data_IF_086304804981
#
_entry.id   IF_086304804981
#
_cell.length_a   1.000
_cell.length_b   1.000
_cell.length_c   1.000
_cell.angle_alpha   90.00
_cell.angle_beta   90.00
_cell.angle_gamma   90.00
#
_symmetry.space_group_name_H-M   'P 1'
#
loop_
_entity.id
_entity.type
_entity.pdbx_description
1 polymer ?
#
# COMPACT_ATOMS: atom_id res chain seq x y z
N UNK A 1 -8.45 0.85 -18.46
CA UNK A 1 -7.19 0.73 -17.77
C UNK A 1 -6.95 -0.50 -16.82
N UNK A 2 -6.25 -1.51 -16.92
CA UNK A 2 -5.63 -2.30 -16.21
C UNK A 2 -5.33 -2.15 -14.96
N UNK A 3 -6.04 -2.25 -13.80
CA UNK A 3 -5.60 -2.38 -12.22
C UNK A 3 -4.23 -2.60 -12.34
N UNK A 4 -3.51 -1.55 -11.31
CA UNK A 4 -1.95 -2.35 -10.76
C UNK A 4 -1.83 -2.95 -9.72
N UNK A 5 -1.47 -4.12 -9.64
CA UNK A 5 -1.45 -5.25 -8.66
C UNK A 5 -0.49 -5.74 -8.11
N UNK A 6 0.25 -5.63 -6.60
CA UNK A 6 1.49 -6.29 -6.72
C UNK A 6 1.27 -7.15 -5.30
N UNK A 7 1.82 -8.29 -4.94
CA UNK A 7 2.17 -8.46 -4.08
C UNK A 7 3.08 -8.32 -3.34
N UNK A 8 2.67 -7.50 -1.48
CA UNK A 8 3.78 -7.13 -1.24
C UNK A 8 3.95 -8.31 0.19
N UNK A 9 3.70 -9.34 0.16
CA UNK A 9 4.16 -10.54 1.65
C UNK A 9 3.59 -11.83 0.81
N UNK A 10 4.25 -12.75 1.21
CA UNK A 10 3.57 -14.07 0.96
C UNK A 10 4.15 -14.84 2.12
N UNK A 11 3.46 -15.67 2.98
CA UNK A 11 3.65 -16.72 3.77
C UNK A 11 3.54 -18.16 3.06
N UNK A 12 4.19 -19.25 2.89
CA UNK A 12 4.03 -20.37 2.23
C UNK A 12 3.69 -21.56 3.90
N UNK A 13 3.10 -22.52 2.74
CA UNK A 13 3.52 -24.05 4.28
C UNK A 13 1.44 -24.46 4.06
N UNK A 14 1.36 -24.83 5.52
CA UNK A 14 0.19 -25.30 6.07
C UNK A 14 -0.85 -24.18 6.53
N UNK A 15 -0.16 -23.05 6.38
CA UNK A 15 -0.72 -21.92 6.89
C UNK A 15 -0.39 -20.46 6.06
N UNK A 16 -1.09 -20.93 4.93
CA UNK A 16 -0.64 -19.81 3.84
C UNK A 16 -1.40 -17.93 3.72
N UNK A 17 -0.55 -17.11 3.48
CA UNK A 17 -0.92 -16.24 3.67
C UNK A 17 -0.53 -14.86 2.78
N UNK A 18 -1.42 -14.57 1.38
CA UNK A 18 -0.43 -13.71 0.51
C UNK A 18 -1.55 -12.10 0.84
N UNK A 19 -0.62 -10.98 0.58
CA UNK A 19 -1.01 -10.17 0.99
C UNK A 19 -0.40 -9.14 -0.66
N UNK A 20 -1.63 -8.34 -0.85
CA UNK A 20 -1.57 -7.33 -2.28
C UNK A 20 -1.94 -5.84 -1.61
N UNK A 21 -1.72 -5.50 -2.79
CA UNK A 21 -1.83 -3.64 -3.07
C UNK A 21 -2.23 -3.63 -4.49
N UNK A 22 -3.30 -3.11 -4.54
CA UNK A 22 -4.02 -2.87 -5.75
C UNK A 22 -4.00 -1.22 -5.70
N UNK A 23 -3.55 -0.52 -6.89
CA UNK A 23 -4.27 1.00 -7.39
C UNK A 23 -5.62 0.73 -8.42
N UNK A 24 -6.32 0.94 -7.90
CA UNK A 24 -7.86 0.20 -9.01
C UNK A 24 -8.21 1.59 -9.51
N UNK A 25 -8.82 0.93 -11.43
CA UNK A 25 -8.51 2.41 -12.36
C UNK A 25 -9.47 3.78 -11.61
N UNK A 26 -10.36 3.44 -10.62
CA UNK A 26 -10.92 4.22 -10.29
C UNK A 26 -10.37 5.46 -9.17
N UNK A 27 -8.80 5.16 -9.25
CA UNK A 27 -8.25 5.45 -8.00
C UNK A 27 -8.12 5.06 -6.66
N UNK A 28 -8.65 4.08 -6.26
CA UNK A 28 -9.02 3.20 -5.03
C UNK A 28 -7.74 2.92 -4.70
N UNK A 29 -6.98 2.72 -3.75
CA UNK A 29 -6.19 1.95 -2.78
C UNK A 29 -6.59 0.36 -2.00
N UNK A 30 -6.36 -0.28 -2.54
CA UNK A 30 -6.73 -1.45 -1.48
C UNK A 30 -5.64 -2.03 -0.99
N UNK A 31 -5.84 -2.95 0.04
CA UNK A 31 -4.19 -3.55 0.47
C UNK A 31 -5.21 -4.74 1.37
N UNK A 32 -5.39 -5.79 0.29
CA UNK A 32 -6.14 -7.10 1.22
C UNK A 32 -5.24 -8.25 1.25
N UNK A 33 -5.66 -9.19 2.02
CA UNK A 33 -5.08 -10.68 2.09
C UNK A 33 -5.73 -11.44 2.32
N UNK A 34 -5.29 -12.86 1.93
CA UNK A 34 -6.37 -14.42 1.54
C UNK A 34 -5.18 -14.73 2.63
N UNK A 35 -6.03 -15.89 3.25
CA UNK A 35 -5.58 -16.98 4.11
C UNK A 35 -6.22 -18.43 3.66
N UNK A 36 -5.38 -19.40 3.92
CA UNK A 36 -6.00 -20.42 3.52
C UNK A 36 -5.03 -21.27 4.52
N UNK A 37 -6.13 -22.41 5.37
CA UNK A 37 -5.23 -23.07 5.97
C UNK A 37 -6.02 -23.82 7.06
N UNK A 38 -5.81 -24.61 7.91
CA UNK A 38 -6.47 -25.62 9.20
C UNK A 38 -7.12 -24.06 10.35
N UNK A 39 -6.30 -22.80 10.61
CA UNK A 39 -6.50 -22.06 11.45
C UNK A 39 -7.71 -21.65 11.01
N UNK A 40 -7.99 -21.17 9.50
CA UNK A 40 -8.97 -20.65 9.07
C UNK A 40 -10.34 -21.42 8.97
N UNK A 41 -9.94 -22.65 8.53
CA UNK A 41 -11.37 -23.68 8.41
C UNK A 41 -11.76 -23.73 9.89
N UNK A 42 -10.96 -23.62 11.12
CA UNK A 42 -11.24 -24.10 12.24
C UNK A 42 -12.17 -22.95 13.16
N UNK A 43 -12.02 -21.67 12.46
CA UNK A 43 -12.50 -20.35 12.94
C UNK A 43 -13.69 -20.05 12.31
N UNK A 44 -13.58 -20.36 11.20
CA UNK A 44 -14.62 -19.69 9.62
C UNK A 44 -15.32 -20.64 8.67
N UNK A 45 -14.95 -22.15 9.05
CA UNK A 45 -15.45 -23.45 8.46
C UNK A 45 -15.27 -23.46 7.77
N UNK A 46 -14.43 -22.43 6.78
CA UNK A 46 -13.84 -22.67 5.23
C UNK A 46 -12.51 -22.95 5.29
N UNK A 47 -11.78 -22.82 4.10
CA UNK A 47 -10.29 -22.96 4.16
C UNK A 47 -9.82 -21.98 4.22
N UNK A 48 -10.63 -20.85 2.91
CA UNK A 48 -10.33 -19.48 2.30
C UNK A 48 -11.06 -18.62 3.14
N UNK A 49 -9.91 -17.52 3.55
CA UNK A 49 -10.86 -16.25 4.09
C UNK A 49 -10.40 -15.25 3.46
N UNK A 50 -10.60 -14.33 2.81
CA UNK A 50 -10.53 -12.90 2.15
C UNK A 50 -10.67 -11.61 3.05
N UNK A 51 -9.72 -10.93 3.38
CA UNK A 51 -10.04 -9.56 3.92
C UNK A 51 -9.13 -8.41 3.52
N UNK A 52 -9.78 -6.96 3.58
CA UNK A 52 -8.89 -6.01 3.21
C UNK A 52 -9.36 -4.45 4.00
N UNK A 53 -8.57 -3.21 3.10
CA UNK A 53 -8.77 -1.84 3.55
C UNK A 53 -9.15 -1.71 2.22
N UNK A 54 -10.08 -0.55 2.16
CA UNK A 54 -10.10 -0.02 0.86
C UNK A 54 -10.14 1.46 1.21
N UNK A 55 -8.80 2.55 0.64
CA UNK A 55 -9.43 3.80 0.56
C UNK A 55 -9.59 4.64 -0.62
N UNK A 56 -10.73 5.37 -0.87
CA UNK A 56 -11.48 5.54 -2.06
C UNK A 56 -10.69 7.01 -2.45
N UNK A 57 -10.16 6.99 -4.00
CA UNK A 57 -9.73 8.15 -4.43
C UNK A 57 -9.47 9.09 -3.89
N UNK A 58 -11.08 10.04 -3.42
CA UNK A 58 -10.97 11.20 -2.69
C UNK A 58 -10.44 11.48 -1.36
N UNK A 59 -10.10 10.21 -1.00
CA UNK A 59 -9.03 10.25 0.42
C UNK A 59 -7.74 10.13 0.04
N UNK A 60 -6.92 9.90 -0.63
CA UNK A 60 -5.96 9.51 -1.28
C UNK A 60 -4.94 10.60 -0.60
N UNK A 61 -5.04 12.65 -0.57
CA UNK A 61 -4.30 13.49 -0.19
C UNK A 61 -4.05 12.81 1.07
N UNK A 62 -5.08 12.65 2.08
CA UNK A 62 -4.86 12.24 3.29
C UNK A 62 -4.14 11.33 3.51
N UNK A 63 -4.37 10.63 2.81
CA UNK A 63 -3.79 8.67 3.20
C UNK A 63 -1.71 9.05 2.80
N UNK A 64 -1.48 9.90 1.57
CA UNK A 64 -0.28 10.05 1.01
C UNK A 64 0.33 11.58 2.22
N UNK A 65 -0.16 12.48 2.79
CA UNK A 65 -0.15 13.55 3.77
C UNK A 65 0.76 12.67 4.72
N UNK A 66 -0.40 11.77 5.19
CA UNK A 66 -0.27 10.98 6.64
C UNK A 66 1.16 9.81 6.56
N UNK A 67 1.47 9.28 5.33
CA UNK A 67 2.31 8.13 5.03
C UNK A 67 4.02 9.45 5.24
N UNK A 68 3.47 9.91 4.38
CA UNK A 68 4.64 11.15 3.98
C UNK A 68 5.13 11.47 5.73
N UNK A 69 4.28 12.15 6.19
CA UNK A 69 4.70 12.79 7.92
C UNK A 69 5.32 11.41 8.73
N UNK A 70 5.01 10.26 8.82
CA UNK A 70 5.57 8.92 9.12
C UNK A 70 6.50 8.91 8.92
N UNK A 71 6.97 8.44 7.59
CA UNK A 71 7.84 8.48 6.60
C UNK A 71 9.39 9.56 6.99
N UNK A 72 9.17 10.56 7.43
CA UNK A 72 10.09 11.50 7.21
C UNK A 72 9.96 12.57 8.54
N UNK A 73 9.38 12.33 9.57
CA UNK A 73 8.94 13.11 10.67
C UNK A 73 10.58 12.91 11.08
N UNK A 74 11.15 14.35 11.70
CA UNK A 74 12.29 14.40 12.53
C UNK A 74 13.17 14.58 11.14
N UNK A 75 13.33 14.47 10.01
CA UNK A 75 14.79 14.36 8.92
C UNK A 75 14.76 15.68 8.55
N UNK A 76 15.79 16.32 8.76
CA UNK A 76 16.14 17.23 8.18
C UNK A 76 16.66 17.03 6.85
N UNK A 77 16.89 16.22 6.25
CA UNK A 77 17.24 16.00 4.68
C UNK A 77 15.71 15.76 3.92
N UNK A 78 14.71 15.50 4.96
CA UNK A 78 13.53 15.70 4.22
C UNK A 78 13.00 15.98 2.68
N UNK A 79 13.38 16.96 2.65
CA UNK A 79 13.15 17.62 1.17
C UNK A 79 13.85 16.80 -0.04
N UNK A 80 15.07 17.06 -0.05
CA UNK A 80 15.99 16.05 -0.60
C UNK A 80 15.75 14.46 -0.60
N UNK A 81 15.50 14.19 0.05
CA UNK A 81 15.15 12.77 0.12
C UNK A 81 13.74 12.09 -0.62
N UNK A 82 12.09 13.10 -0.32
CA UNK A 82 11.54 13.43 -0.81
C UNK A 82 11.40 13.36 -2.42
N UNK A 83 12.24 14.09 -2.79
CA UNK A 83 12.31 14.81 -4.18
C UNK A 83 13.14 13.39 -4.83
N UNK A 84 14.19 12.60 -4.60
CA UNK A 84 15.16 11.33 -4.89
C UNK A 84 14.01 10.90 -5.11
N UNK A 85 13.08 10.18 -3.88
CA UNK A 85 11.94 8.67 -4.01
C UNK A 85 11.04 9.36 -5.06
N UNK A 86 10.78 10.79 -5.47
CA UNK A 86 9.78 10.75 -6.40
C UNK A 86 10.32 10.68 -8.23
N UNK A 87 11.61 10.95 -8.20
CA UNK A 87 12.23 10.44 -9.14
C UNK A 87 12.46 9.23 -9.53
N UNK A 88 12.92 8.41 -8.21
CA UNK A 88 12.90 6.94 -8.45
C UNK A 88 11.62 6.47 -8.76
N UNK A 89 10.42 6.61 -8.40
CA UNK A 89 9.56 6.43 -8.31
C UNK A 89 8.24 6.70 -9.53
N UNK A 90 8.77 7.88 -10.36
CA UNK A 90 7.93 7.86 -11.18
C UNK A 90 7.07 8.95 -10.99
N UNK A 91 7.04 9.58 -9.66
CA UNK A 91 5.93 10.38 -9.99
C UNK A 91 6.51 11.69 -10.21
N UNK A 92 5.19 12.82 -10.64
CA UNK A 92 5.55 13.62 -10.92
C UNK A 92 5.15 15.22 -10.06
N UNK A 93 6.64 15.98 -10.26
CA UNK A 93 7.05 16.44 -9.24
C UNK A 93 7.67 17.92 -9.48
N UNK A 94 7.72 18.91 -8.54
CA UNK A 94 8.40 20.41 -9.05
C UNK A 94 9.10 19.86 -8.22
N UNK A 95 10.68 21.29 -8.47
CA UNK A 95 11.57 21.77 -6.97
C UNK A 95 11.39 23.04 -7.43
N UNK A 96 11.46 23.65 -6.45
CA UNK A 96 11.34 24.93 -6.14
C UNK A 96 12.54 25.54 -5.31
N UNK A 97 12.94 26.82 -5.27
CA UNK A 97 13.75 27.18 -4.46
C UNK A 97 13.77 29.16 -4.92
N UNK A 98 13.56 29.37 -3.40
CA UNK A 98 13.99 31.35 -3.43
C UNK A 98 14.69 31.47 -2.38
N UNK A 99 15.33 32.91 -2.73
CA UNK A 99 15.82 33.53 -1.60
C UNK A 99 15.65 34.87 -1.32
#
# INVERSE_FOLDING_TARGET
MASHVIEIARQEGAEFRSVRLTLEDDGTIKMDAQDIGPTVTRIWGDDDYEFGVSVPAASLPQLAFELLREKFLGQLGAVDAFREWCTTHGVQHEFDSWI
#
